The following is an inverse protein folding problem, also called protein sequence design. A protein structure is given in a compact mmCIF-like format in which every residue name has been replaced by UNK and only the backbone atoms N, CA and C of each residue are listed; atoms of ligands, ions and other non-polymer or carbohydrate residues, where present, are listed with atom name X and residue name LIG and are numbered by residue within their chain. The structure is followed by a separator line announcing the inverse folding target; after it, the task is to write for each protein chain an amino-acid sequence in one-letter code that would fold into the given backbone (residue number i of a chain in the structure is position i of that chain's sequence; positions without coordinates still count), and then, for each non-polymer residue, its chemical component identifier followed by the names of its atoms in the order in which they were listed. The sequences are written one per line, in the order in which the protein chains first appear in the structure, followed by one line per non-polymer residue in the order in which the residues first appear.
data_IF_130358198553
#
_entry.id   IF_130358198553
#
_cell.length_a   1.000
_cell.length_b   1.000
_cell.length_c   1.000
_cell.angle_alpha   90.00
_cell.angle_beta   90.00
_cell.angle_gamma   90.00
#
_symmetry.space_group_name_H-M   'P 1'
#
loop_
_entity.id
_entity.type
_entity.pdbx_description
1 polymer ?
#
# COMPACT_ATOMS: atom_id res chain seq x y z
N UNK A 1 -8.32 -64.50 -19.82
CA UNK A 1 -8.72 -65.23 -18.33
C UNK A 1 -8.96 -64.32 -17.20
N UNK A 2 -9.93 -64.23 -16.29
CA UNK A 2 -10.02 -63.76 -15.18
C UNK A 2 -10.49 -62.08 -15.06
N UNK A 3 -11.43 -61.25 -14.48
CA UNK A 3 -12.99 -61.59 -14.40
C UNK A 3 -13.29 -60.26 -14.18
N UNK A 4 -14.85 -60.43 -14.50
CA UNK A 4 -15.82 -60.10 -14.54
C UNK A 4 -15.61 -58.74 -13.24
N UNK A 5 -16.70 -57.42 -13.00
CA UNK A 5 -17.67 -56.52 -13.00
C UNK A 5 -18.40 -55.66 -12.86
N UNK A 6 -19.34 -55.41 -13.31
CA UNK A 6 -19.96 -54.04 -13.20
C UNK A 6 -20.44 -53.57 -12.10
N UNK A 7 -21.53 -52.51 -11.97
CA UNK A 7 -22.06 -51.69 -11.36
C UNK A 7 -21.64 -50.77 -9.92
N UNK A 8 -22.13 -49.61 -9.90
CA UNK A 8 -23.66 -49.17 -9.83
C UNK A 8 -23.16 -47.60 -9.46
N UNK A 9 -24.29 -46.57 -9.96
CA UNK A 9 -24.12 -45.06 -10.26
C UNK A 9 -24.73 -44.71 -8.38
N UNK A 10 -24.05 -43.87 -7.84
CA UNK A 10 -24.98 -43.28 -6.29
C UNK A 10 -24.38 -41.61 -6.81
N UNK A 11 -25.84 -41.78 -6.62
CA UNK A 11 -26.12 -39.85 -6.56
C UNK A 11 -24.89 -38.77 -5.23
N UNK A 12 -24.39 -38.05 -5.48
CA UNK A 12 -23.95 -37.38 -4.16
C UNK A 12 -23.76 -35.96 -4.53
N UNK A 13 -24.42 -35.21 -4.71
CA UNK A 13 -24.76 -33.48 -4.03
C UNK A 13 -23.86 -33.31 -3.08
N UNK A 14 -22.70 -32.80 -3.46
CA UNK A 14 -21.85 -32.20 -2.50
C UNK A 14 -21.20 -30.68 -3.43
N UNK A 15 -21.70 -29.61 -3.87
CA UNK A 15 -22.03 -28.31 -4.20
C UNK A 15 -21.16 -28.07 -2.93
N UNK A 16 -19.33 -28.15 -2.74
CA UNK A 16 -18.84 -27.55 -2.16
C UNK A 16 -19.38 -25.95 -1.65
N UNK A 17 -20.28 -25.77 -0.42
CA UNK A 17 -20.63 -24.65 -0.10
C UNK A 17 -19.73 -23.72 -0.05
N UNK A 18 -20.59 -22.55 -0.54
CA UNK A 18 -20.30 -21.04 -1.06
C UNK A 18 -18.89 -20.60 0.59
N UNK A 19 -17.70 -20.30 0.26
CA UNK A 19 -16.77 -19.32 1.03
C UNK A 19 -17.57 -18.01 0.21
N UNK A 20 -19.17 -18.10 0.72
CA UNK A 20 -19.80 -16.58 0.65
C UNK A 20 -19.57 -15.59 1.66
N UNK A 21 -18.63 -14.85 1.80
CA UNK A 21 -18.50 -14.16 2.80
C UNK A 21 -16.83 -13.65 3.13
N UNK A 22 -15.83 -13.94 2.69
CA UNK A 22 -15.15 -12.80 2.68
C UNK A 22 -14.71 -12.10 1.32
N UNK A 23 -15.45 -11.32 0.87
CA UNK A 23 -14.95 -10.10 0.54
C UNK A 23 -13.85 -9.74 -0.03
N UNK A 24 -13.45 -9.67 -1.20
CA UNK A 24 -11.42 -9.56 -1.12
C UNK A 24 -11.39 -8.10 -1.17
N UNK A 25 -10.74 -7.55 -0.25
CA UNK A 25 -10.67 -5.87 0.18
C UNK A 25 -10.23 -5.67 -0.19
N UNK A 26 -10.98 -4.24 -0.59
CA UNK A 26 -10.14 -3.00 -1.42
C UNK A 26 -8.72 -2.52 -1.07
N UNK A 27 -8.18 -2.92 -1.74
CA UNK A 27 -6.42 -2.13 -1.30
C UNK A 27 -6.80 -1.13 -2.28
N UNK A 28 -6.34 0.01 -1.35
CA UNK A 28 -5.82 1.50 -1.72
C UNK A 28 -4.70 1.85 -1.38
N UNK A 29 -4.00 2.30 -2.42
CA UNK A 29 -2.40 3.23 -1.91
C UNK A 29 -2.78 4.13 -1.98
N UNK A 30 -1.82 4.91 -0.79
CA UNK A 30 -1.63 6.31 -0.67
C UNK A 30 -0.10 6.91 -1.07
N UNK A 31 -0.08 8.12 -1.80
CA UNK A 31 1.27 8.27 -2.29
C UNK A 31 1.08 9.52 -1.79
N UNK A 32 1.86 9.71 -0.80
CA UNK A 32 2.39 11.38 -0.02
C UNK A 32 3.49 12.30 -0.88
N UNK A 33 3.43 13.20 -0.72
CA UNK A 33 4.26 13.83 -1.15
C UNK A 33 5.53 14.04 -0.50
N UNK A 34 6.56 14.35 -0.68
CA UNK A 34 8.06 14.39 0.69
C UNK A 34 7.83 15.50 1.15
N UNK A 35 6.41 15.47 1.94
CA UNK A 35 6.72 16.94 3.00
C UNK A 35 5.54 16.75 4.31
N UNK A 36 6.59 16.47 5.07
CA UNK A 36 5.67 16.20 6.92
C UNK A 36 4.23 16.37 6.73
N UNK A 37 3.64 17.37 6.44
CA UNK A 37 2.65 18.03 6.51
C UNK A 37 1.29 17.38 5.43
N UNK A 38 1.92 16.60 4.65
CA UNK A 38 1.24 15.64 3.46
C UNK A 38 1.10 13.81 4.13
N UNK A 39 2.38 13.63 4.29
CA UNK A 39 2.94 12.06 5.14
C UNK A 39 1.99 11.64 5.87
N UNK A 40 2.30 13.06 6.91
CA UNK A 40 1.28 12.38 8.56
C UNK A 40 -0.18 12.26 8.15
N UNK A 41 -1.03 13.75 8.02
CA UNK A 41 -1.95 13.61 7.59
C UNK A 41 -2.49 12.00 6.29
N UNK A 42 -1.94 11.99 5.65
CA UNK A 42 -2.23 10.75 4.95
C UNK A 42 -2.01 9.55 5.20
N UNK A 43 -1.29 9.56 5.92
CA UNK A 43 -0.89 8.08 7.34
C UNK A 43 -2.48 8.01 7.83
N UNK A 44 -2.81 9.32 8.53
CA UNK A 44 -3.75 9.42 9.59
C UNK A 44 -5.13 8.88 8.54
N UNK A 45 -5.52 9.35 7.72
CA UNK A 45 -6.75 8.93 6.99
C UNK A 45 -6.51 7.49 6.33
N UNK A 46 -5.06 6.49 5.90
CA UNK A 46 -5.04 5.74 5.69
C UNK A 46 -5.63 4.86 6.91
N UNK A 47 -5.02 5.01 7.98
CA UNK A 47 -5.36 4.46 9.59
C UNK A 47 -6.96 4.39 9.22
N UNK A 48 -7.78 5.68 9.69
CA UNK A 48 -8.79 5.72 9.60
C UNK A 48 -9.46 4.75 8.75
N UNK A 49 -9.45 4.89 7.06
CA UNK A 49 -10.23 4.51 6.54
C UNK A 49 -10.15 2.44 6.81
N UNK A 50 -9.16 2.10 7.20
CA UNK A 50 -9.02 0.78 7.78
C UNK A 50 -9.91 0.51 8.90
N UNK A 51 -9.81 1.49 9.56
CA UNK A 51 -10.24 1.61 11.09
C UNK A 51 -12.14 1.60 10.74
N UNK A 52 -12.30 2.41 9.57
CA UNK A 52 -13.66 2.23 9.63
C UNK A 52 -14.73 1.34 9.18
N UNK A 53 -13.59 0.83 8.15
CA UNK A 53 -14.48 -0.80 7.44
C UNK A 53 -13.10 -1.80 7.87
N UNK A 54 -13.27 -2.04 9.19
CA UNK A 54 -12.30 -3.56 9.32
C UNK A 54 -12.51 -4.82 8.30
N UNK A 55 -11.74 -5.42 7.93
CA UNK A 55 -12.06 -6.46 7.19
C UNK A 55 -12.38 -6.49 5.58
N UNK A 56 -12.96 -5.21 4.88
CA UNK A 56 -13.41 -4.96 3.88
C UNK A 56 -12.34 -3.77 3.66
N UNK A 57 -11.06 -3.17 3.98
CA UNK A 57 -10.22 -2.20 3.78
C UNK A 57 -8.68 -2.47 3.88
N UNK A 58 -7.90 -2.39 2.85
CA UNK A 58 -6.49 -2.53 3.15
C UNK A 58 -6.20 -1.24 2.54
N UNK A 59 -5.34 -0.73 3.32
CA UNK A 59 -4.60 0.62 3.13
C UNK A 59 -2.65 0.47 3.43
N UNK A 60 -2.46 0.76 2.05
CA UNK A 60 -1.02 0.95 1.92
C UNK A 60 -0.67 2.27 1.72
N UNK A 61 0.29 2.60 2.91
CA UNK A 61 1.33 3.73 2.38
C UNK A 61 2.32 3.21 1.20
N UNK A 62 2.68 4.20 0.58
CA UNK A 62 3.76 4.11 -0.80
C UNK A 62 4.79 5.04 -0.18
N UNK A 63 6.02 4.71 0.05
CA UNK A 63 7.06 5.64 0.32
C UNK A 63 7.96 5.64 0.66
N UNK A 64 8.90 6.26 0.80
CA UNK A 64 10.72 6.20 0.30
C UNK A 64 10.84 5.70 1.88
N UNK A 65 12.43 5.15 1.93
CA UNK A 65 13.03 4.24 2.94
C UNK A 65 13.06 5.39 4.34
N UNK A 66 13.39 6.77 3.78
CA UNK A 66 13.57 7.56 5.32
C UNK A 66 12.12 7.89 5.83
N UNK A 67 11.09 8.01 5.14
CA UNK A 67 10.02 8.45 5.52
C UNK A 67 9.50 7.70 5.85
N UNK A 68 9.58 6.18 6.11
CA UNK A 68 8.88 5.30 6.87
C UNK A 68 8.96 5.57 8.29
N UNK A 69 10.01 5.89 8.85
CA UNK A 69 10.40 6.31 10.46
C UNK A 69 9.38 7.05 10.81
N UNK A 70 9.21 8.41 10.19
CA UNK A 70 7.96 9.44 10.32
C UNK A 70 6.76 8.81 10.68
N UNK A 71 6.51 7.58 10.14
CA UNK A 71 5.14 6.94 10.21
C UNK A 71 5.08 5.68 10.80
N UNK A 72 6.22 4.77 11.01
CA UNK A 72 6.20 3.96 11.33
C UNK A 72 5.13 3.58 13.25
N UNK A 73 5.94 4.76 14.04
CA UNK A 73 4.47 4.65 15.15
C UNK A 73 3.35 4.59 14.86
N UNK A 74 2.79 5.39 14.00
CA UNK A 74 1.20 5.87 13.70
C UNK A 74 0.66 3.88 13.00
N UNK A 75 1.44 3.50 12.05
CA UNK A 75 0.95 2.08 11.27
C UNK A 75 1.06 1.08 12.05
N UNK A 76 2.20 1.13 12.80
CA UNK A 76 2.26 -0.32 14.35
C UNK A 76 1.06 -0.14 15.27
N UNK A 77 0.65 1.06 15.66
CA UNK A 77 -0.52 1.17 16.48
C UNK A 77 -2.03 0.69 15.43
N UNK A 78 -1.88 1.31 14.27
CA UNK A 78 -3.14 0.78 13.48
C UNK A 78 -3.16 -1.13 12.91
N UNK A 79 -1.99 -1.61 13.13
CA UNK A 79 -1.59 -2.97 12.87
C UNK A 79 -1.89 -3.38 14.19
N UNK A 80 -1.70 -2.79 15.18
CA UNK A 80 -1.63 -3.64 16.57
C UNK A 80 -3.29 -3.65 17.01
N UNK A 81 -3.89 -2.86 16.36
CA UNK A 81 -5.43 -2.73 16.55
C UNK A 81 -6.63 -3.54 15.40
N UNK A 82 -5.38 -4.74 14.49
CA UNK A 82 -6.21 -5.98 13.69
C UNK A 82 -6.31 -4.54 12.25
N UNK A 83 -6.29 -3.15 12.11
CA UNK A 83 -6.57 -2.77 11.11
C UNK A 83 -5.40 -3.08 9.77
N UNK A 84 -5.84 -3.53 9.21
CA UNK A 84 -5.06 -3.38 7.62
C UNK A 84 -4.64 -2.67 7.08
N UNK A 85 -3.44 -1.86 7.32
CA UNK A 85 -2.08 -0.70 7.23
C UNK A 85 -1.23 -1.78 6.83
N UNK A 86 -0.77 -1.28 5.78
CA UNK A 86 0.92 -1.93 5.23
C UNK A 86 1.53 -0.78 4.76
N UNK A 87 2.68 -1.19 4.65
CA UNK A 87 4.24 0.27 4.48
C UNK A 87 4.40 -0.68 2.68
N UNK A 88 4.56 0.07 2.18
CA UNK A 88 5.02 -0.04 0.58
C UNK A 88 6.37 0.46 0.20
N UNK A 89 7.70 0.13 0.17
CA UNK A 89 8.91 0.98 -0.21
C UNK A 89 9.08 1.25 -1.08
N UNK A 90 9.61 2.86 -1.90
CA UNK A 90 10.26 2.83 -3.47
C UNK A 90 11.30 3.73 -3.32
N UNK A 91 12.16 3.72 -4.11
CA UNK A 91 13.47 4.41 -4.26
C UNK A 91 13.50 5.62 -4.35
N UNK A 92 13.58 6.86 -3.83
CA UNK A 92 13.92 7.96 -4.10
C UNK A 92 14.79 8.57 -4.65
N UNK A 93 14.39 9.27 -5.82
CA UNK A 93 14.73 9.83 -6.47
C UNK A 93 16.61 10.49 -6.36
N UNK A 94 17.40 10.19 -6.91
CA UNK A 94 19.23 10.64 -6.96
C UNK A 94 18.93 11.91 -7.31
N UNK A 95 18.67 12.79 -6.32
CA UNK A 95 18.74 13.99 -7.08
C UNK A 95 20.34 14.75 -6.44
N UNK A 96 21.12 14.05 -5.36
CA UNK A 96 22.64 14.70 -5.26
C UNK A 96 22.41 14.71 -3.36
N UNK A 97 21.37 14.44 -3.09
CA UNK A 97 21.29 15.03 -1.86
C UNK A 97 21.40 13.56 -0.70
N UNK A 98 22.08 14.21 0.85
CA UNK A 98 22.61 12.47 1.31
C UNK A 98 21.47 11.97 1.83
N UNK A 99 22.15 10.50 2.07
CA UNK A 99 21.22 9.57 2.46
C UNK A 99 20.53 9.68 3.10
N UNK A 100 19.54 9.31 3.37
CA UNK A 100 18.23 9.93 4.44
C UNK A 100 17.91 11.05 4.48
N UNK A 101 17.68 11.90 3.74
CA UNK A 101 16.95 13.08 3.18
C UNK A 101 16.18 13.37 1.98
N UNK A 102 15.37 12.72 2.33
CA UNK A 102 13.85 12.23 1.65
C UNK A 102 12.66 13.02 1.81
N UNK A 103 12.83 14.12 2.48
CA UNK A 103 11.38 15.54 3.11
C UNK A 103 12.09 16.41 2.93
N UNK A 104 11.01 17.21 2.80
CA UNK A 104 11.37 18.92 2.71
C UNK A 104 11.47 19.72 4.27
N UNK A 105 11.19 18.58 5.55
CA UNK A 105 11.07 18.89 6.33
C UNK A 105 12.42 18.16 6.73
N UNK A 106 13.07 17.53 6.32
CA UNK A 106 14.76 17.06 6.65
C UNK A 106 15.82 17.42 5.60
N UNK A 107 15.34 17.91 4.42
CA UNK A 107 16.54 18.99 4.11
C UNK A 107 17.11 19.75 4.30
N UNK A 108 17.82 20.34 4.14
CA UNK A 108 18.76 21.77 4.46
C UNK A 108 17.40 22.86 3.69
N UNK A 109 17.82 23.84 4.04
CA UNK A 109 16.09 24.89 3.43
C UNK A 109 16.84 25.19 2.00
N UNK A 110 18.51 25.49 1.45
CA UNK A 110 19.06 25.88 0.45
C UNK A 110 19.13 24.50 -0.37
N UNK A 111 18.54 23.30 -0.38
CA UNK A 111 18.33 22.05 -0.99
C UNK A 111 17.17 21.44 -0.97
N UNK A 112 15.98 22.51 -0.51
CA UNK A 112 14.72 22.09 -0.75
C UNK A 112 14.37 21.75 -1.99
N UNK A 113 15.03 22.74 -3.28
CA UNK A 113 14.49 22.89 -4.62
C UNK A 113 14.89 21.59 -5.28
N UNK A 114 15.55 20.65 -4.57
CA UNK A 114 16.02 19.00 -5.17
C UNK A 114 15.22 18.31 -4.48
N UNK A 115 14.48 18.16 -3.39
CA UNK A 115 13.03 17.11 -2.98
C UNK A 115 12.10 17.89 -4.02
N UNK A 116 11.64 18.81 -4.16
CA UNK A 116 10.86 19.48 -5.58
C UNK A 116 11.01 18.31 -6.34
N UNK A 117 12.55 18.91 -7.22
CA UNK A 117 13.08 18.22 -8.68
C UNK A 117 12.46 16.37 -8.14
N UNK A 118 13.09 15.43 -7.22
CA UNK A 118 12.90 14.15 -7.17
C UNK A 118 11.40 13.75 -6.90
N UNK A 119 10.28 14.95 -6.27
CA UNK A 119 8.63 15.09 -6.80
C UNK A 119 8.57 14.50 -7.89
N UNK A 120 9.39 15.70 -9.45
CA UNK A 120 8.90 15.07 -10.64
C UNK A 120 9.75 14.36 -11.11
N UNK A 121 10.59 13.53 -10.64
CA UNK A 121 11.52 12.21 -11.16
C UNK A 121 10.74 11.04 -10.47
N UNK A 122 10.10 10.92 -10.00
CA UNK A 122 9.60 9.97 -8.92
C UNK A 122 8.34 8.43 -10.14
N UNK A 123 7.48 9.55 -10.80
CA UNK A 123 6.68 8.90 -11.54
C UNK A 123 6.73 7.38 -11.97
N UNK A 124 8.46 7.31 -12.94
CA UNK A 124 8.64 6.21 -12.93
C UNK A 124 8.99 5.16 -11.98
N UNK A 125 8.81 5.41 -10.64
CA UNK A 125 9.17 4.52 -9.69
C UNK A 125 7.79 3.80 -8.88
N UNK A 126 6.47 5.29 -8.60
CA UNK A 126 5.41 4.98 -9.03
C UNK A 126 4.60 4.53 -9.70
N UNK A 127 4.51 4.56 -11.42
CA UNK A 127 4.12 3.51 -12.18
C UNK A 127 4.44 2.36 -12.06
N UNK A 128 5.48 1.94 -12.15
CA UNK A 128 6.27 0.70 -11.81
C UNK A 128 5.35 -0.44 -10.83
N UNK A 129 5.43 0.65 -9.50
CA UNK A 129 4.51 -0.10 -8.11
C UNK A 129 3.35 -0.51 -8.75
N UNK A 130 2.90 0.61 -9.10
CA UNK A 130 1.06 0.32 -9.52
C UNK A 130 0.54 -0.88 -10.38
N UNK A 131 1.50 -0.82 -11.67
CA UNK A 131 1.47 -2.09 -12.40
C UNK A 131 1.94 -3.15 -11.70
N UNK A 132 2.59 -3.86 -10.69
CA UNK A 132 3.06 -4.36 -10.14
C UNK A 132 2.20 -4.82 -9.11
N UNK A 133 1.61 -4.15 -8.61
CA UNK A 133 0.70 -4.80 -7.58
C UNK A 133 -0.92 -4.36 -7.82
N UNK A 134 -1.09 -3.54 -8.35
CA UNK A 134 -2.68 -3.35 -8.69
C UNK A 134 -3.61 -2.85 -7.79
N UNK A 135 -3.45 -2.14 -7.25
CA UNK A 135 -4.44 -1.34 -6.24
C UNK A 135 -5.76 -1.30 -6.94
N UNK A 136 -6.86 -1.21 -6.27
CA UNK A 136 -8.33 -0.70 -6.49
C UNK A 136 -8.24 0.95 -6.97
N UNK A 137 -7.39 1.13 -6.10
CA UNK A 137 -7.81 3.10 -5.88
C UNK A 137 -6.50 3.55 -5.56
N UNK A 138 -6.36 4.68 -5.65
CA UNK A 138 -5.27 5.82 -5.32
C UNK A 138 -5.53 6.40 -4.72
N UNK A 139 -4.93 7.50 -3.66
CA UNK A 139 -5.09 8.21 -3.33
C UNK A 139 -3.72 9.19 -3.19
N UNK A 140 -3.75 10.08 -4.20
CA UNK A 140 -2.26 10.69 -4.48
C UNK A 140 -2.09 12.08 -4.21
N UNK A 141 -1.34 12.69 -3.64
CA UNK A 141 -1.08 13.67 -3.20
C UNK A 141 -0.67 15.13 -4.76
N UNK A 142 -0.94 16.16 -4.92
CA UNK A 142 -1.49 16.79 -6.10
C UNK A 142 -0.35 17.17 -7.29
N UNK A 143 1.09 16.80 -6.59
CA UNK A 143 2.26 17.12 -7.29
C UNK A 143 2.82 15.82 -7.96
N UNK A 144 1.84 14.56 -7.19
CA UNK A 144 1.88 13.53 -8.63
C UNK A 144 0.72 13.24 -9.52
N UNK A 145 -0.26 14.54 -9.60
CA UNK A 145 -1.22 13.65 -10.59
C UNK A 145 -0.93 14.28 -12.48
#
# INVERSE_FOLDING_TARGET
MATTAATTRDDGDAATASDAGAGRRLRVFFLPSFARGHLIPQTDLACLMAAARPGEVEATMVVTPANVALIAPTVARAAAAGHAVRVLRHPFPDVGLGDGVECLATAPAHDAWRVYRAMELVQMSHESLLREHRPDAIVSDVPFW
#
